data_IF_657601568201
#
_entry.id   IF_657601568201
#
_cell.length_a   1.000
_cell.length_b   1.000
_cell.length_c   1.000
_cell.angle_alpha   90.00
_cell.angle_beta   90.00
_cell.angle_gamma   90.00
#
_symmetry.space_group_name_H-M   'P 1'
#
loop_
_entity.id
_entity.type
_entity.pdbx_description
1 polymer ?
#
# COMPACT_ATOMS: atom_id res chain seq x y z
N UNK A 1 -7.08 11.55 -9.52
CA UNK A 1 -7.19 10.93 -8.82
C UNK A 1 -6.78 9.62 -8.02
N UNK A 2 -6.58 9.20 -7.38
CA UNK A 2 -5.87 7.99 -6.59
C UNK A 2 -6.70 6.77 -7.48
N UNK A 3 -6.01 5.85 -8.36
CA UNK A 3 -6.43 4.37 -9.03
C UNK A 3 -6.50 3.52 -8.00
N UNK A 4 -7.64 3.03 -8.23
CA UNK A 4 -8.38 1.59 -7.00
C UNK A 4 -8.51 2.42 -5.90
N UNK A 5 -9.06 3.68 -5.21
CA UNK A 5 -9.68 4.15 -3.74
C UNK A 5 -10.74 2.99 -4.05
N UNK A 6 -10.78 2.36 -2.93
CA UNK A 6 -11.91 2.10 -2.45
C UNK A 6 -12.94 2.97 -2.27
N UNK A 7 -14.34 2.66 -2.55
CA UNK A 7 -15.72 3.53 -2.98
C UNK A 7 -16.49 3.43 -1.64
N UNK A 8 -15.89 3.01 0.08
CA UNK A 8 -16.18 3.51 1.16
C UNK A 8 -15.39 2.72 1.90
N UNK A 9 -15.58 2.36 3.29
CA UNK A 9 -15.31 1.86 4.48
C UNK A 9 -15.87 0.09 4.59
N UNK A 10 -17.20 0.15 4.17
CA UNK A 10 -18.48 -0.86 4.80
C UNK A 10 -17.64 -2.30 4.61
N UNK A 11 -16.56 -3.00 3.67
CA UNK A 11 -16.54 -3.74 4.00
C UNK A 11 -14.73 -4.33 4.60
N UNK A 12 -14.32 -5.33 4.67
CA UNK A 12 -12.91 -5.40 5.06
C UNK A 12 -11.68 -5.15 4.06
N UNK A 13 -12.41 -5.83 3.15
CA UNK A 13 -11.18 -5.15 2.26
C UNK A 13 -11.25 -3.84 1.36
N UNK A 14 -11.82 -3.20 1.65
CA UNK A 14 -12.05 -1.95 1.28
C UNK A 14 -11.21 -1.17 2.76
N UNK A 15 -11.09 -1.53 3.61
CA UNK A 15 -10.44 -0.99 4.57
C UNK A 15 -9.27 -1.62 4.61
N UNK A 16 -9.16 -2.55 4.08
CA UNK A 16 -7.24 -3.31 3.87
C UNK A 16 -6.97 -2.63 2.79
N UNK A 17 -7.62 -2.23 1.58
CA UNK A 17 -7.08 -1.58 0.18
C UNK A 17 -6.69 -0.36 0.71
N UNK A 18 -7.32 0.87 1.74
CA UNK A 18 -7.23 2.13 1.95
C UNK A 18 -5.54 1.88 3.04
N UNK A 19 -6.10 0.87 3.65
CA UNK A 19 -3.91 1.08 4.52
C UNK A 19 -3.27 0.70 3.39
N UNK A 20 -3.11 -0.59 2.39
CA UNK A 20 -1.96 -0.42 1.49
C UNK A 20 -1.61 0.79 0.74
N UNK A 21 -2.77 1.61 -0.06
CA UNK A 21 -2.66 2.75 -0.67
C UNK A 21 -2.05 3.69 0.04
N UNK A 22 -2.61 4.12 1.37
CA UNK A 22 -1.84 5.29 2.42
C UNK A 22 -0.52 4.46 2.57
N UNK A 23 -0.27 3.45 2.95
CA UNK A 23 1.34 3.23 3.41
C UNK A 23 1.78 3.03 1.96
N UNK A 24 1.61 2.65 0.63
CA UNK A 24 2.71 2.85 -0.05
C UNK A 24 2.60 4.22 -0.49
N UNK A 25 1.56 4.82 -0.28
CA UNK A 25 2.05 6.64 -0.64
C UNK A 25 2.82 7.56 0.28
N UNK A 26 3.29 6.55 1.51
CA UNK A 26 4.12 7.30 2.17
C UNK A 26 5.44 6.50 2.40
N UNK A 27 5.52 5.55 1.70
CA UNK A 27 6.75 4.81 1.09
C UNK A 27 7.37 5.95 0.34
N UNK A 28 6.77 6.23 -0.72
CA UNK A 28 7.45 7.29 -1.55
C UNK A 28 7.72 8.45 -0.94
N UNK A 29 7.55 8.67 0.49
CA UNK A 29 8.60 9.92 1.29
C UNK A 29 6.94 10.95 1.25
N UNK A 30 5.56 10.61 1.00
CA UNK A 30 4.30 11.21 0.99
C UNK A 30 4.41 11.70 1.92
N UNK A 31 4.22 11.94 3.16
CA UNK A 31 4.09 12.05 4.18
C UNK A 31 2.65 12.32 5.36
N UNK A 32 1.67 11.52 5.54
CA UNK A 32 0.29 11.61 5.65
C UNK A 32 0.16 11.72 7.38
N UNK A 33 1.07 11.13 8.20
CA UNK A 33 1.31 11.35 9.52
C UNK A 33 0.64 10.21 10.14
N UNK A 34 0.67 9.02 9.47
CA UNK A 34 0.21 7.70 10.01
C UNK A 34 1.67 6.96 10.39
N UNK A 35 1.18 6.06 11.26
CA UNK A 35 2.00 5.25 12.01
C UNK A 35 1.76 3.55 11.63
N UNK A 36 2.11 3.00 10.86
CA UNK A 36 1.75 1.73 10.24
C UNK A 36 2.61 0.61 11.02
N UNK A 37 2.08 -0.61 11.58
CA UNK A 37 2.40 -1.56 11.83
C UNK A 37 1.97 -3.46 11.31
N UNK A 38 3.16 -3.88 11.42
CA UNK A 38 2.18 -5.47 10.68
C UNK A 38 1.23 -6.11 11.86
N UNK A 39 0.15 -6.28 10.83
CA UNK A 39 -1.37 -6.88 11.31
C UNK A 39 -1.75 -7.39 10.44
N UNK A 40 -2.31 -9.00 10.72
CA UNK A 40 -3.25 -9.79 9.59
C UNK A 40 -2.36 -9.79 8.30
N UNK A 41 -2.64 -8.91 7.43
CA UNK A 41 -2.18 -9.03 5.91
C UNK A 41 -1.51 -7.77 5.23
N UNK A 42 -0.48 -7.16 6.50
CA UNK A 42 0.88 -6.44 6.60
C UNK A 42 0.19 -5.33 6.82
N UNK A 43 0.87 -4.05 6.46
CA UNK A 43 0.82 -2.74 7.28
C UNK A 43 -0.86 -2.40 7.35
N UNK A 44 -1.08 -2.07 8.90
CA UNK A 44 -1.92 -1.31 9.17
C UNK A 44 -1.61 -0.34 10.37
N UNK A 45 -2.99 0.57 10.09
CA UNK A 45 -3.08 1.62 11.17
C UNK A 45 -4.14 2.18 11.70
N UNK A 46 -4.74 1.51 12.89
CA UNK A 46 -5.75 2.14 13.64
C UNK A 46 -6.39 2.96 13.64
N UNK A 47 -5.31 4.26 13.56
CA UNK A 47 -5.44 6.17 13.21
C UNK A 47 -6.41 6.21 12.51
N UNK A 48 -6.07 5.23 10.89
CA UNK A 48 -6.43 5.47 9.78
C UNK A 48 -7.83 5.02 9.63
N UNK A 49 -7.57 3.93 10.00
CA UNK A 49 -9.09 2.97 9.68
C UNK A 49 -10.03 4.00 10.69
N UNK A 50 -10.01 4.26 11.76
CA UNK A 50 -10.96 5.36 12.34
C UNK A 50 -11.11 6.62 11.00
N UNK A 51 -9.91 6.93 10.41
CA UNK A 51 -10.34 8.51 9.72
C UNK A 51 -11.16 8.07 8.59
N UNK A 52 -10.61 7.05 8.25
CA UNK A 52 -11.78 6.86 7.00
C UNK A 52 -12.94 6.53 7.03
N UNK A 53 -13.16 6.27 8.67
CA UNK A 53 -15.31 6.37 9.02
C UNK A 53 -15.13 7.47 8.93
N UNK A 54 -14.32 8.28 9.54
CA UNK A 54 -14.88 10.15 9.74
C UNK A 54 -15.12 10.53 8.45
N UNK A 55 -14.24 10.55 7.50
CA UNK A 55 -14.46 11.10 6.11
C UNK A 55 -15.74 10.34 4.92
N UNK A 56 -15.51 9.18 5.25
CA UNK A 56 -17.02 8.88 4.59
C UNK A 56 -18.41 9.55 5.05
N UNK A 57 -18.40 9.82 6.06
CA UNK A 57 -19.35 10.65 6.66
C UNK A 57 -19.70 11.58 6.05
N UNK A 58 -18.62 12.80 5.53
CA UNK A 58 -18.51 13.84 5.32
C UNK A 58 -17.86 13.52 3.51
N UNK A 59 -17.59 12.88 3.06
CA UNK A 59 -17.15 13.19 1.91
C UNK A 59 -18.12 13.99 0.85
N UNK A 60 -18.98 13.48 0.71
CA UNK A 60 -20.38 14.65 0.16
C UNK A 60 -20.22 16.02 0.42
N UNK A 61 -19.74 16.31 1.07
CA UNK A 61 -19.31 17.53 1.65
C UNK A 61 -18.07 18.69 1.39
N UNK A 62 -17.03 17.43 0.52
CA UNK A 62 -16.03 18.12 0.36
C UNK A 62 -16.26 18.27 -1.17
N UNK A 63 -16.03 19.50 -1.30
CA UNK A 63 -15.94 20.29 -2.59
C UNK A 63 -15.06 19.97 -3.40
N UNK A 64 -14.61 19.13 -4.54
CA UNK A 64 -13.74 19.50 -5.40
C UNK A 64 -13.35 20.55 -5.64
N UNK A 65 -12.29 20.86 -5.22
CA UNK A 65 -11.87 22.30 -5.85
C UNK A 65 -10.31 22.33 -7.02
N UNK A 66 -10.89 22.65 -7.85
CA UNK A 66 -10.00 22.36 -9.22
C UNK A 66 -8.22 23.42 -8.66
N UNK A 67 -8.39 24.26 -7.55
CA UNK A 67 -7.50 24.52 -7.02
C UNK A 67 -6.59 24.55 -6.17
N UNK A 68 -7.17 23.42 -5.29
CA UNK A 68 -6.55 22.41 -4.66
C UNK A 68 -5.15 22.17 -5.35
N UNK A 69 -4.04 22.04 -4.95
CA UNK A 69 -2.61 21.73 -5.45
C UNK A 69 -1.84 21.67 -3.71
N UNK A 70 -0.98 20.56 -4.17
CA UNK A 70 0.02 20.53 -3.20
C UNK A 70 1.11 21.77 -3.25
N UNK A 71 0.93 21.95 -1.48
CA UNK A 71 1.89 23.00 -1.25
C UNK A 71 3.51 23.05 -1.95
N UNK A 72 3.66 21.93 -1.70
CA UNK A 72 5.47 21.95 -2.17
C UNK A 72 5.61 20.92 -3.81
N UNK A 73 5.85 20.72 -4.80
CA UNK A 73 6.45 20.50 -6.03
C UNK A 73 6.79 19.41 -5.63
N UNK A 74 8.13 18.87 -4.85
CA UNK A 74 8.75 18.03 -4.80
C UNK A 74 7.37 16.58 -3.85
N UNK A 75 6.94 17.09 -3.05
CA UNK A 75 5.90 16.37 -2.66
C UNK A 75 4.92 15.65 -3.48
N UNK A 76 4.15 16.57 -4.32
CA UNK A 76 3.28 16.62 -5.91
C UNK A 76 4.06 15.67 -6.30
N UNK A 77 5.31 15.54 -6.81
CA UNK A 77 5.77 14.47 -7.79
C UNK A 77 6.36 13.16 -7.19
N UNK A 78 6.69 13.28 -5.98
CA UNK A 78 6.37 11.96 -5.12
C UNK A 78 4.83 11.30 -5.00
N UNK A 79 4.05 11.98 -4.87
CA UNK A 79 3.04 11.57 -4.68
C UNK A 79 2.34 10.70 -6.39
N UNK A 80 2.98 11.61 -7.49
CA UNK A 80 2.34 11.52 -8.57
C UNK A 80 3.25 9.59 -9.19
N UNK A 81 4.44 9.79 -8.16
CA UNK A 81 5.24 8.80 -8.68
C UNK A 81 4.87 7.19 -7.66
N UNK A 82 4.02 7.50 -6.55
CA UNK A 82 3.70 6.58 -6.08
C UNK A 82 2.37 6.23 -6.84
N UNK A 83 1.49 6.95 -7.01
CA UNK A 83 0.45 6.61 -7.99
C UNK A 83 0.43 6.18 -9.07
N UNK A 84 1.42 6.47 -9.56
CA UNK A 84 2.06 5.31 -11.14
C UNK A 84 2.52 4.30 -10.42
N UNK A 85 3.17 3.90 -9.35
CA UNK A 85 3.53 2.73 -8.85
C UNK A 85 2.48 1.86 -8.73
N UNK A 86 1.22 2.49 -8.54
CA UNK A 86 -0.10 1.46 -7.33
C UNK A 86 -0.88 1.04 -9.17
N UNK A 87 -0.71 1.84 -10.02
CA UNK A 87 -1.39 1.74 -10.96
C UNK A 87 -1.05 0.63 -11.87
N UNK A 88 0.40 1.00 -11.62
CA UNK A 88 1.39 0.00 -12.38
C UNK A 88 1.05 -1.89 -11.93
N UNK A 89 1.34 -2.04 -10.22
CA UNK A 89 0.66 -2.99 -9.94
C UNK A 89 -0.32 -3.76 -9.85
N UNK A 90 -1.37 -2.93 -9.73
CA UNK A 90 -2.83 -3.35 -9.65
C UNK A 90 -3.50 -3.08 -11.18
N UNK A 91 -3.79 -4.10 -11.58
CA UNK A 91 -4.62 -3.71 -13.40
C UNK A 91 -6.09 -3.12 -12.74
N UNK A 92 -6.73 -3.83 -11.62
CA UNK A 92 -8.05 -3.18 -11.63
C UNK A 92 -7.90 -3.69 -9.89
N UNK A 93 -9.35 -2.72 -9.13
CA UNK A 93 -9.52 -2.53 -7.72
C UNK A 93 -9.95 -3.78 -7.13
N UNK A 94 -10.40 -4.93 -7.53
CA UNK A 94 -9.64 -6.11 -6.99
C UNK A 94 -8.84 -6.86 -7.06
N UNK A 95 -7.64 -6.36 -8.09
CA UNK A 95 -6.12 -6.75 -7.60
C UNK A 95 -5.26 -6.51 -6.24
N UNK A 96 -6.25 -6.77 -5.68
CA UNK A 96 -5.61 -6.17 -3.84
C UNK A 96 -4.94 -7.22 -3.30
N UNK A 97 -4.28 -8.19 -3.75
CA UNK A 97 -3.46 -9.60 -3.39
C UNK A 97 -1.87 -8.64 -4.10
N UNK A 98 -1.56 -7.92 -5.05
CA UNK A 98 -0.09 -7.53 -5.43
C UNK A 98 0.28 -6.09 -4.33
N UNK A 99 -0.88 -5.47 -4.26
CA UNK A 99 -0.74 -3.91 -3.05
C UNK A 99 -0.42 -4.70 -1.97
N UNK A 100 -1.16 -5.50 -1.54
CA UNK A 100 -0.96 -5.79 -0.41
C UNK A 100 0.65 -6.94 -0.22
N UNK A 101 0.70 -7.57 -1.10
CA UNK A 101 2.01 -7.81 -1.24
C UNK A 101 3.50 -7.08 -0.72
N UNK A 102 3.11 -6.23 -1.93
CA UNK A 102 3.86 -5.03 -2.20
C UNK A 102 4.00 -4.37 -0.63
N UNK A 103 3.43 -3.69 -0.24
CA UNK A 103 3.46 -3.01 0.88
C UNK A 103 3.94 -3.67 1.70
N UNK A 104 3.57 -5.47 2.46
CA UNK A 104 4.17 -6.11 3.31
C UNK A 104 5.51 -6.20 3.38
N UNK A 105 6.03 -6.53 1.69
CA UNK A 105 7.92 -6.86 1.46
C UNK A 105 8.54 -5.48 2.23
N UNK A 106 7.40 -4.22 1.79
CA UNK A 106 8.11 -3.29 2.30
C UNK A 106 8.45 -2.86 3.72
N UNK A 107 7.35 -3.21 4.29
CA UNK A 107 6.92 -3.32 6.16
C UNK A 107 8.09 -3.76 6.81
N UNK A 108 8.25 -5.44 6.52
CA UNK A 108 9.42 -6.31 6.59
C UNK A 108 10.91 -5.42 6.63
N UNK A 109 11.08 -5.37 5.03
CA UNK A 109 12.17 -4.54 5.12
C UNK A 109 12.53 -3.36 5.76
N UNK A 110 11.66 -2.73 6.38
CA UNK A 110 12.23 -1.37 7.05
C UNK A 110 12.06 -1.25 8.71
N UNK A 111 11.00 -2.80 8.97
CA UNK A 111 11.01 -2.82 10.46
C UNK A 111 11.59 -3.72 11.13
N UNK A 112 12.35 -4.93 10.40
CA UNK A 112 12.69 -6.55 10.73
C UNK A 112 14.43 -6.47 10.07
N UNK A 113 15.60 -7.23 10.57
CA UNK A 113 16.57 -7.77 9.51
C UNK A 113 16.56 -9.14 8.92
N UNK A 114 15.17 -9.51 8.63
CA UNK A 114 14.36 -10.89 7.82
C UNK A 114 15.83 -10.42 6.41
N UNK A 115 15.96 -11.84 5.84
CA UNK A 115 16.48 -12.04 4.75
C UNK A 115 15.15 -11.85 3.77
N UNK A 116 15.32 -12.24 2.29
CA UNK A 116 14.28 -11.80 1.39
C UNK A 116 13.61 -13.32 1.52
N UNK A 117 14.03 -14.66 1.76
CA UNK A 117 12.76 -15.56 1.40
C UNK A 117 12.32 -15.61 3.07
N UNK A 118 12.83 -15.52 4.05
CA UNK A 118 12.34 -15.42 5.80
C UNK A 118 11.05 -14.25 5.33
N UNK A 119 11.16 -12.99 4.40
CA UNK A 119 10.48 -11.79 4.45
C UNK A 119 9.17 -12.46 3.23
N UNK A 120 9.48 -13.36 2.27
CA UNK A 120 8.71 -13.91 1.62
C UNK A 120 7.43 -15.26 2.40
N UNK A 121 8.42 -15.75 2.99
CA UNK A 121 7.27 -16.91 3.91
C UNK A 121 6.38 -16.19 4.79
N UNK A 122 7.26 -14.86 5.59
CA UNK A 122 6.23 -14.50 6.33
C UNK A 122 4.92 -13.62 5.76
N UNK A 123 4.99 -13.11 4.51
CA UNK A 123 3.79 -12.32 3.74
C UNK A 123 3.32 -13.60 3.49
N UNK A 124 3.59 -14.89 2.44
CA UNK A 124 2.63 -15.65 2.40
C UNK A 124 2.03 -16.49 3.55
N UNK A 125 2.45 -16.91 4.60
CA UNK A 125 1.82 -17.58 5.98
C UNK A 125 0.46 -16.56 6.34
N UNK A 126 0.40 -15.29 5.79
CA UNK A 126 -0.49 -14.30 6.27
C UNK A 126 -1.72 -14.03 5.00
N UNK A 127 -1.37 -14.47 3.80
CA UNK A 127 -2.33 -14.28 2.60
C UNK A 127 -3.74 -15.52 3.09
N UNK A 128 -4.58 -15.02 2.28
CA UNK A 128 -5.58 -15.96 2.76
C UNK A 128 -5.29 -17.00 1.84
N UNK A 129 -5.55 -18.32 2.32
CA UNK A 129 -5.31 -19.90 1.43
C UNK A 129 -6.07 -19.81 -0.07
N UNK A 130 -5.50 -19.02 -0.90
CA UNK A 130 -6.27 -19.02 -2.07
C UNK A 130 -5.62 -19.59 -3.40
N UNK A 131 -4.37 -19.44 -3.34
CA UNK A 131 -3.41 -19.45 -4.06
C UNK A 131 -2.51 -21.26 -3.93
N UNK A 132 -1.54 -21.73 -5.14
CA UNK A 132 -0.55 -22.35 -4.81
C UNK A 132 0.41 -21.71 -4.38
N UNK A 133 1.32 -22.15 -3.40
CA UNK A 133 2.42 -22.02 -2.93
C UNK A 133 3.42 -21.09 -4.16
N UNK A 134 3.80 -22.01 -5.40
CA UNK A 134 4.41 -21.33 -6.51
C UNK A 134 4.00 -20.20 -6.93
N UNK A 135 2.76 -19.86 -7.16
CA UNK A 135 2.16 -18.62 -7.37
C UNK A 135 2.24 -17.84 -6.05
N UNK A 136 2.44 -17.23 -5.24
CA UNK A 136 2.55 -16.79 -4.22
C UNK A 136 3.84 -16.09 -4.46
N UNK A 137 4.80 -17.35 -4.34
CA UNK A 137 6.57 -16.97 -3.99
C UNK A 137 6.82 -16.32 -5.72
N UNK A 138 6.56 -16.36 -6.91
CA UNK A 138 6.06 -15.73 -8.01
C UNK A 138 5.35 -14.44 -7.99
N UNK A 139 4.43 -14.49 -7.21
CA UNK A 139 4.02 -12.61 -7.17
C UNK A 139 5.07 -12.17 -6.02
N UNK A 140 5.51 -12.97 -4.71
CA UNK A 140 6.52 -11.89 -3.92
C UNK A 140 7.36 -11.89 -4.58
N UNK A 141 8.29 -12.43 -5.80
CA UNK A 141 9.21 -11.83 -6.51
C UNK A 141 8.81 -11.20 -7.27
N UNK A 142 7.86 -10.94 -8.55
CA UNK A 142 7.49 -9.72 -9.22
C UNK A 142 7.00 -8.66 -8.48
N UNK A 143 6.09 -8.73 -6.91
CA UNK A 143 6.83 -7.60 -6.43
C UNK A 143 7.93 -6.82 -5.73
N UNK A 144 9.04 -7.82 -5.71
CA UNK A 144 10.49 -7.60 -4.89
C UNK A 144 10.44 -6.75 -6.50
N UNK A 145 11.09 -7.24 -7.08
CA UNK A 145 11.39 -6.96 -8.60
C UNK A 145 10.79 -5.01 -8.63
N UNK A 146 9.38 -5.15 -8.48
CA UNK A 146 8.75 -3.49 -8.50
C UNK A 146 8.83 -2.47 -7.77
N UNK A 147 9.09 -2.95 -6.06
CA UNK A 147 9.53 -2.52 -5.39
C UNK A 147 11.18 -2.03 -5.84
N UNK A 148 12.26 -2.93 -6.29
CA UNK A 148 14.34 -2.69 -6.61
C UNK A 148 13.60 -1.25 -7.49
N UNK A 149 12.71 -1.35 -8.72
CA UNK A 149 12.71 -0.01 -9.89
C UNK A 149 12.61 1.24 -9.12
N UNK A 150 11.91 1.26 -8.14
CA UNK A 150 11.50 2.58 -7.54
C UNK A 150 12.47 3.27 -6.20
N UNK A 151 13.41 1.87 -6.11
CA UNK A 151 14.62 2.11 -5.15
C UNK A 151 13.39 1.90 -3.33
N UNK A 152 12.77 1.70 -3.11
CA UNK A 152 11.78 0.79 -2.13
C UNK A 152 12.54 -0.08 -1.40
N UNK A 153 13.76 -0.79 -1.84
CA UNK A 153 14.49 -2.03 -1.50
C UNK A 153 16.10 -1.40 -1.06
N UNK A 154 16.25 -1.26 -0.40
CA UNK A 154 17.78 -0.98 0.56
C UNK A 154 18.83 -1.67 -0.37
N UNK A 155 19.83 -1.28 -0.84
CA UNK A 155 21.16 -1.57 -1.68
C UNK A 155 21.19 -2.86 -0.54
N UNK A 156 22.05 -3.91 -1.18
CA UNK A 156 22.40 -5.41 -0.65
C UNK A 156 21.28 -5.99 -0.04
N UNK A 157 20.18 -6.09 -0.17
CA UNK A 157 19.33 -6.55 0.63
C UNK A 157 18.63 -7.90 -0.34
#
# INVERSE_FOLDING_TARGET
>A
MVPHAPDGMATFDDRLRLQKLVYMIEAFDVYLGYDFSWYLRGPYCTRLAKTGFELEQIADRIEDDPKTKFADPYTQKRFEKAIQFIDRIMKCPSDTERLEIAASIHLLLQTTSLDKQAIFSRVISKMPPSGDQKHMESLCESMWDELSKEDLIPYGR
#
